data_IF_942202128377
#
_entry.id   IF_942202128377
#
_cell.length_a   1.000
_cell.length_b   1.000
_cell.length_c   1.000
_cell.angle_alpha   90.00
_cell.angle_beta   90.00
_cell.angle_gamma   90.00
#
_symmetry.space_group_name_H-M   'P 1'
#
loop_
_entity.id
_entity.type
_entity.pdbx_description
1 polymer ?
#
# COMPACT_ATOMS: atom_id res chain seq x y z
N UNK A 1 -0.30 6.02 -7.47
CA UNK A 1 -0.37 6.44 -6.04
C UNK A 1 -1.03 7.70 -5.56
N UNK A 2 -1.38 8.84 -6.39
CA UNK A 2 -2.05 9.81 -6.09
C UNK A 2 -3.81 9.36 -6.43
N UNK A 3 -3.78 8.26 -7.26
CA UNK A 3 -5.08 8.16 -7.80
C UNK A 3 -5.49 6.84 -6.40
N UNK A 4 -5.05 6.55 -5.96
CA UNK A 4 -5.16 5.48 -4.65
C UNK A 4 -6.21 6.08 -3.69
N UNK A 5 -6.39 7.13 -3.40
CA UNK A 5 -6.83 7.86 -2.17
C UNK A 5 -7.28 8.72 -2.50
N UNK A 6 -8.05 9.04 -4.12
CA UNK A 6 -8.92 10.34 -4.54
C UNK A 6 -10.14 9.91 -3.99
N UNK A 7 -10.62 8.84 -3.77
CA UNK A 7 -12.06 8.46 -3.16
C UNK A 7 -11.81 9.00 -1.74
N UNK A 8 -11.01 8.40 -0.53
CA UNK A 8 -11.13 8.48 0.67
C UNK A 8 -10.88 9.87 0.72
N UNK A 9 -9.65 10.66 0.00
CA UNK A 9 -9.76 12.33 0.24
C UNK A 9 -11.35 13.03 0.07
N UNK A 10 -11.83 12.81 -0.96
CA UNK A 10 -13.18 13.10 -1.10
C UNK A 10 -14.13 12.86 -0.16
N UNK A 11 -14.30 11.82 0.32
CA UNK A 11 -15.49 11.02 1.50
C UNK A 11 -14.61 12.18 2.52
N UNK A 12 -13.60 12.41 3.09
CA UNK A 12 -13.50 12.92 4.08
C UNK A 12 -13.59 14.75 3.60
N UNK A 13 -13.61 14.97 2.85
CA UNK A 13 -14.13 16.60 2.62
C UNK A 13 -15.87 17.12 2.28
N UNK A 14 -16.42 15.42 2.24
CA UNK A 14 -17.76 15.33 2.05
C UNK A 14 -17.73 15.57 3.71
N UNK A 15 -17.66 14.46 4.35
CA UNK A 15 -17.03 14.50 5.83
C UNK A 15 -17.48 16.23 6.82
N UNK A 16 -16.22 16.92 5.94
CA UNK A 16 -15.41 18.35 6.75
C UNK A 16 -16.76 19.24 6.49
N UNK A 17 -17.30 19.33 5.08
CA UNK A 17 -18.37 19.86 4.85
C UNK A 17 -19.59 19.70 5.44
N UNK A 18 -20.27 18.68 5.66
CA UNK A 18 -21.26 18.02 6.43
C UNK A 18 -21.65 18.36 7.72
N UNK A 19 -20.67 18.20 8.58
CA UNK A 19 -19.81 18.33 10.22
C UNK A 19 -19.06 19.75 10.40
N UNK A 20 -18.88 19.92 9.51
CA UNK A 20 -17.88 21.24 10.11
C UNK A 20 -16.46 20.75 10.56
N UNK A 21 -16.26 20.03 10.93
CA UNK A 21 -15.00 19.36 11.33
C UNK A 21 -14.04 18.46 10.86
N UNK A 22 -13.40 19.36 11.09
CA UNK A 22 -11.90 19.16 9.86
C UNK A 22 -11.34 17.94 10.79
N UNK A 23 -10.91 16.67 9.38
CA UNK A 23 -10.11 15.66 9.86
C UNK A 23 -8.10 15.96 9.90
N UNK A 24 -8.25 15.64 11.52
CA UNK A 24 -6.79 15.72 11.67
C UNK A 24 -6.01 14.75 10.92
N UNK A 25 -6.05 14.82 9.79
CA UNK A 25 -5.53 13.76 8.66
C UNK A 25 -4.99 15.01 7.32
N UNK A 26 -3.22 14.77 7.10
CA UNK A 26 -2.75 14.55 6.08
C UNK A 26 -2.44 13.43 4.98
N UNK A 27 -2.55 13.94 4.30
CA UNK A 27 -2.22 13.00 3.24
C UNK A 27 -1.01 12.96 2.16
N UNK A 28 0.03 12.68 1.78
CA UNK A 28 1.27 12.37 1.49
C UNK A 28 1.48 11.41 0.20
N UNK A 29 2.16 11.91 -0.86
CA UNK A 29 2.68 10.96 -1.84
C UNK A 29 4.40 10.63 -1.74
N UNK A 30 4.38 9.79 -1.23
CA UNK A 30 6.07 9.49 -0.97
C UNK A 30 6.69 8.95 -2.71
N UNK A 31 5.80 8.43 -3.41
CA UNK A 31 6.90 8.40 -4.30
C UNK A 31 6.64 6.60 -4.91
N UNK A 32 7.57 6.05 -5.98
CA UNK A 32 7.38 4.64 -5.86
C UNK A 32 9.12 4.72 -5.98
N UNK A 33 9.53 2.68 -5.39
CA UNK A 33 10.70 2.73 -4.72
C UNK A 33 11.05 3.37 -3.36
N UNK A 34 11.95 2.56 -3.38
CA UNK A 34 11.89 2.03 -1.56
C UNK A 34 12.78 3.68 -1.09
N UNK A 35 13.76 3.82 -1.63
CA UNK A 35 14.28 4.78 -1.32
C UNK A 35 13.85 6.33 -1.35
N UNK A 36 13.53 6.52 -2.59
CA UNK A 36 12.90 7.70 -3.02
C UNK A 36 11.55 7.84 -2.07
N UNK A 37 10.67 7.04 -1.54
CA UNK A 37 9.56 6.72 -0.55
C UNK A 37 10.56 7.07 0.70
N UNK A 38 11.26 6.07 1.42
CA UNK A 38 12.25 6.30 2.36
C UNK A 38 12.69 8.00 2.99
N UNK A 39 13.43 8.85 1.84
CA UNK A 39 13.81 9.68 1.67
C UNK A 39 12.42 10.90 2.09
N UNK A 40 11.48 10.79 1.42
CA UNK A 40 10.56 11.65 1.37
C UNK A 40 9.46 11.38 2.37
N UNK A 41 9.42 10.01 3.42
CA UNK A 41 9.05 9.65 4.48
C UNK A 41 10.22 10.98 5.88
N UNK A 42 11.49 10.81 5.73
CA UNK A 42 12.18 11.47 6.38
C UNK A 42 12.07 12.69 6.35
N UNK A 43 12.00 12.99 4.88
CA UNK A 43 11.60 14.87 4.95
C UNK A 43 10.10 15.42 4.94
N UNK A 44 9.49 14.29 4.99
CA UNK A 44 8.30 15.15 6.16
C UNK A 44 8.16 15.07 7.70
N UNK A 45 8.82 13.84 8.16
CA UNK A 45 8.92 13.72 9.46
C UNK A 45 9.96 15.07 10.11
N UNK A 46 11.36 15.24 9.64
CA UNK A 46 11.68 16.48 9.85
C UNK A 46 11.12 17.81 9.55
N UNK A 47 10.19 18.07 9.69
CA UNK A 47 9.81 19.34 8.95
C UNK A 47 9.49 19.90 9.96
N UNK A 48 9.39 19.72 11.17
CA UNK A 48 9.39 20.61 12.42
C UNK A 48 7.77 21.45 12.04
N UNK A 49 6.79 20.17 12.34
CA UNK A 49 5.49 20.84 12.34
C UNK A 49 4.68 20.37 13.32
N UNK A 50 3.45 19.90 13.25
CA UNK A 50 2.52 19.37 14.03
C UNK A 50 3.10 18.16 14.66
N UNK A 51 2.83 17.89 15.55
CA UNK A 51 3.38 16.40 16.08
C UNK A 51 2.27 15.28 15.63
N UNK A 52 3.45 14.56 14.89
CA UNK A 52 2.64 13.23 13.83
C UNK A 52 2.29 12.36 15.02
N UNK A 53 0.85 11.95 14.98
CA UNK A 53 0.55 11.11 16.45
C UNK A 53 0.91 9.21 15.56
N UNK A 54 0.70 9.34 13.83
CA UNK A 54 0.75 8.11 13.35
C UNK A 54 0.61 7.94 12.00
N UNK A 55 1.51 6.89 11.13
CA UNK A 55 1.89 6.93 9.77
C UNK A 55 0.96 5.89 9.71
N UNK A 56 -0.35 6.38 8.48
CA UNK A 56 -0.74 5.04 7.77
C UNK A 56 -0.32 5.00 6.26
N UNK A 57 0.27 4.17 5.77
CA UNK A 57 1.04 3.96 4.64
C UNK A 57 -0.57 2.74 4.02
N UNK A 58 -1.11 3.64 2.29
CA UNK A 58 -1.93 1.99 1.99
C UNK A 58 -1.60 2.37 0.57
N UNK A 59 -2.21 1.52 -0.11
CA UNK A 59 -2.16 1.45 -0.79
C UNK A 59 -2.43 -0.31 -1.72
N UNK A 60 -1.33 -0.58 -3.31
CA UNK A 60 -1.75 -2.07 -3.49
C UNK A 60 -0.64 -2.15 -3.34
N UNK A 61 -0.56 -3.66 -3.34
CA UNK A 61 0.65 -5.10 -2.96
C UNK A 61 0.27 -6.17 -4.34
N UNK A 62 1.39 -6.58 -4.82
CA UNK A 62 1.45 -7.97 -5.28
C UNK A 62 1.26 -8.81 -4.49
N UNK A 63 0.23 -9.75 -4.45
CA UNK A 63 0.76 -11.36 -3.88
C UNK A 63 1.37 -12.43 -3.96
N UNK A 64 1.79 -12.81 -3.01
CA UNK A 64 3.00 -14.14 -2.97
C UNK A 64 2.14 -15.32 -2.72
N UNK A 65 1.42 -15.26 -2.17
CA UNK A 65 0.79 -16.00 -1.23
C UNK A 65 -0.18 -16.66 -2.20
N UNK A 66 -0.21 -17.63 -2.77
CA UNK A 66 -1.56 -18.35 -3.51
C UNK A 66 -2.89 -18.31 -3.03
N UNK A 67 -3.03 -18.12 -1.75
CA UNK A 67 -4.18 -18.40 -1.10
C UNK A 67 -4.79 -16.63 -1.52
N UNK A 68 -4.20 -15.73 -1.82
CA UNK A 68 -4.79 -14.16 -2.20
C UNK A 68 -4.86 -14.09 -3.33
N UNK A 69 -6.67 -13.35 -3.25
CA UNK A 69 -7.07 -12.58 -4.54
C UNK A 69 -6.77 -11.39 -4.76
N UNK A 70 -7.45 -10.87 -5.74
CA UNK A 70 -7.09 -9.69 -6.06
C UNK A 70 -8.25 -8.47 -5.56
N UNK A 71 -8.17 -7.92 -4.78
CA UNK A 71 -9.17 -7.05 -3.41
C UNK A 71 -9.03 -7.54 -2.61
N UNK A 72 -8.29 -8.57 -1.70
CA UNK A 72 -7.94 -8.96 -0.64
C UNK A 72 -7.20 -7.91 0.38
N UNK A 73 -7.78 -7.48 1.50
CA UNK A 73 -6.85 -6.72 2.20
C UNK A 73 -5.99 -7.45 3.40
N UNK A 74 -4.88 -6.80 2.98
CA UNK A 74 -2.89 -7.16 4.01
C UNK A 74 -3.46 -6.12 4.98
N UNK A 75 -2.91 -7.16 6.15
CA UNK A 75 -3.01 -5.89 7.24
C UNK A 75 -1.00 -6.73 7.75
N UNK A 76 -0.03 -5.77 6.95
CA UNK A 76 1.00 -6.41 7.64
C UNK A 76 1.70 -6.53 8.73
N UNK A 77 1.73 -7.75 9.63
CA UNK A 77 2.85 -8.34 10.51
C UNK A 77 4.17 -7.74 10.51
N UNK A 78 4.74 -7.57 9.98
CA UNK A 78 6.34 -7.47 9.72
C UNK A 78 6.61 -6.57 8.82
N UNK A 79 7.75 -6.24 8.60
CA UNK A 79 8.26 -5.58 7.36
C UNK A 79 9.56 -6.00 6.76
N UNK A 80 10.34 -6.68 5.80
CA UNK A 80 11.14 -6.83 4.96
C UNK A 80 11.26 -6.52 4.08
N UNK A 81 12.79 -6.36 3.81
CA UNK A 81 13.61 -6.15 2.89
C UNK A 81 14.43 -6.88 1.69
N UNK A 82 13.94 -6.72 0.53
CA UNK A 82 15.04 -7.61 -0.38
C UNK A 82 15.98 -7.58 -0.40
N UNK A 83 17.19 -8.65 0.14
CA UNK A 83 18.63 -8.41 0.22
C UNK A 83 19.55 -7.11 1.44
N UNK A 84 18.36 -6.89 2.32
CA UNK A 84 18.73 -6.15 3.09
C UNK A 84 19.65 -7.18 3.89
N UNK A 85 20.33 -6.67 5.16
CA UNK A 85 21.04 -7.49 6.23
C UNK A 85 19.92 -8.16 7.05
N UNK A 86 18.75 -8.02 7.11
CA UNK A 86 17.42 -8.45 7.76
C UNK A 86 17.55 -10.10 7.18
N UNK A 87 18.44 -10.95 6.63
CA UNK A 87 18.01 -12.23 5.89
C UNK A 87 17.61 -13.08 7.40
N UNK A 88 16.49 -13.34 7.90
CA UNK A 88 15.75 -13.56 8.29
C UNK A 88 14.56 -13.14 9.55
N UNK A 89 13.58 -13.25 9.66
CA UNK A 89 12.57 -13.14 10.95
C UNK A 89 12.72 -12.56 11.86
N UNK A 90 14.09 -12.31 12.18
CA UNK A 90 14.88 -11.44 13.58
C UNK A 90 14.90 -10.04 13.51
N UNK A 91 14.57 -9.50 12.45
CA UNK A 91 15.21 -8.11 12.07
C UNK A 91 14.31 -7.11 11.33
N UNK A 92 13.04 -7.42 11.21
CA UNK A 92 12.06 -7.43 10.69
C UNK A 92 11.29 -6.33 11.32
N UNK A 93 10.98 -4.65 10.97
CA UNK A 93 10.59 -3.87 11.46
C UNK A 93 8.58 -4.20 11.96
N UNK A 94 8.46 -4.10 13.08
CA UNK A 94 7.23 -4.84 13.01
C UNK A 94 5.95 -3.56 12.99
N UNK A 95 4.73 -3.26 12.75
CA UNK A 95 3.84 -2.50 13.07
C UNK A 95 3.51 -2.00 14.09
N UNK A 96 3.06 -0.91 14.35
CA UNK A 96 2.97 -0.67 15.86
C UNK A 96 0.88 -1.27 16.30
N UNK A 97 1.39 -1.67 17.68
CA UNK A 97 0.58 -2.97 17.93
C UNK A 97 -0.87 -2.15 18.31
N UNK A 98 -1.09 -0.95 18.52
CA UNK A 98 -2.32 -0.29 18.36
C UNK A 98 -3.02 -0.02 17.23
N UNK A 99 -2.31 0.73 16.38
CA UNK A 99 -2.58 1.06 14.84
C UNK A 99 -3.12 0.03 14.00
N UNK A 100 -2.52 -1.37 14.40
CA UNK A 100 -2.83 -3.07 13.79
C UNK A 100 -4.01 -3.06 14.54
N UNK A 101 -4.14 -3.50 15.72
CA UNK A 101 -5.54 -3.18 16.12
C UNK A 101 -6.56 -2.48 16.11
N UNK A 102 -6.61 -1.39 15.42
CA UNK A 102 -7.73 -0.66 15.00
C UNK A 102 -8.09 -0.76 13.24
N UNK A 103 -7.10 -1.63 12.93
CA UNK A 103 -6.64 -2.07 11.42
C UNK A 103 -7.91 -2.64 11.39
N UNK A 104 -7.43 -4.14 11.93
CA UNK A 104 -8.13 -5.63 12.41
C UNK A 104 -9.69 -5.38 12.56
N UNK A 105 -9.91 -4.14 13.66
CA UNK A 105 -11.10 -3.80 13.89
C UNK A 105 -11.67 -3.13 13.07
N UNK A 106 -11.38 -2.23 11.91
CA UNK A 106 -11.67 -1.47 10.54
C UNK A 106 -11.74 -2.64 9.77
N UNK A 107 -11.42 -3.21 9.46
CA UNK A 107 -11.10 -4.72 8.55
C UNK A 107 -13.09 -4.90 9.02
N UNK A 108 -12.88 -5.74 10.44
CA UNK A 108 -13.92 -6.47 10.54
C UNK A 108 -15.14 -5.80 9.80
N UNK A 109 -15.50 -4.44 9.92
CA UNK A 109 -17.06 -3.62 9.37
C UNK A 109 -16.83 -4.20 7.46
N UNK A 110 -15.88 -4.71 7.18
CA UNK A 110 -15.79 -4.72 5.51
C UNK A 110 -16.10 -6.02 5.61
N UNK A 111 -16.90 -6.47 4.36
CA UNK A 111 -17.33 -7.82 3.96
C UNK A 111 -15.84 -8.17 2.73
N UNK A 112 -14.62 -7.71 3.41
CA UNK A 112 -13.53 -8.12 2.52
C UNK A 112 -12.73 -9.31 2.94
N UNK A 113 -12.52 -10.24 2.76
CA UNK A 113 -11.15 -11.11 2.74
C UNK A 113 -10.01 -10.54 3.42
N UNK A 114 -9.63 -10.73 4.93
CA UNK A 114 -8.67 -9.91 5.39
C UNK A 114 -7.58 -11.16 6.05
N UNK A 115 -6.00 -10.70 5.47
CA UNK A 115 -4.84 -11.60 5.33
C UNK A 115 -4.03 -10.96 6.32
N UNK A 116 -3.24 -11.11 6.94
CA UNK A 116 -2.56 -10.87 8.09
C UNK A 116 -1.27 -11.89 7.31
N UNK A 117 0.34 -10.84 7.58
CA UNK A 117 1.52 -11.80 7.40
C UNK A 117 2.66 -10.40 6.62
N UNK A 118 3.50 -10.96 5.92
CA UNK A 118 5.21 -10.19 5.99
C UNK A 118 4.62 -9.68 4.69
N UNK A 119 5.36 -8.14 4.68
CA UNK A 119 5.25 -7.62 3.71
C UNK A 119 7.06 -7.51 3.03
N UNK A 120 7.14 -7.66 2.31
CA UNK A 120 8.29 -7.42 1.41
C UNK A 120 8.13 -6.27 0.68
N UNK A 121 9.35 -5.81 0.71
CA UNK A 121 9.71 -4.70 -0.16
C UNK A 121 10.72 -4.79 -1.33
N UNK A 122 10.69 -4.43 -2.24
CA UNK A 122 11.29 -5.12 -3.50
C UNK A 122 12.13 -3.49 -3.73
N UNK A 123 12.74 -3.38 -4.66
CA UNK A 123 13.32 -2.86 -5.76
C UNK A 123 13.07 -2.02 -7.30
N UNK A 124 12.46 -3.24 -7.35
CA UNK A 124 11.64 -3.66 -9.20
C UNK A 124 10.37 -4.29 -8.85
N UNK A 125 9.83 -3.87 -10.33
CA UNK A 125 8.55 -4.71 -10.30
C UNK A 125 8.63 -6.37 -10.49
N UNK A 126 8.46 -7.46 -9.79
CA UNK A 126 8.24 -9.09 -10.20
C UNK A 126 7.23 -9.37 -11.05
N UNK A 127 7.33 -9.44 -11.85
CA UNK A 127 6.56 -9.73 -13.17
C UNK A 127 6.76 -11.00 -13.29
N UNK A 128 7.55 -11.96 -13.05
CA UNK A 128 7.55 -13.52 -13.30
C UNK A 128 7.00 -14.17 -11.79
N UNK A 129 6.09 -15.15 -12.46
CA UNK A 129 5.84 -16.29 -11.18
C UNK A 129 6.92 -16.63 -10.47
N UNK A 130 7.51 -17.58 -11.21
CA UNK A 130 9.68 -18.00 -10.87
C UNK A 130 9.80 -17.01 -9.62
N UNK A 131 9.55 -15.79 -9.60
CA UNK A 131 10.79 -14.90 -8.89
C UNK A 131 9.70 -14.69 -7.61
N UNK A 132 8.36 -14.49 -7.87
CA UNK A 132 7.33 -14.96 -6.85
C UNK A 132 7.62 -15.76 -5.66
N UNK A 133 7.66 -17.24 -5.98
CA UNK A 133 7.69 -18.50 -5.75
C UNK A 133 9.09 -18.17 -4.71
N UNK A 134 10.21 -17.99 -5.44
CA UNK A 134 11.47 -17.94 -5.02
C UNK A 134 11.19 -16.55 -3.54
N UNK A 135 10.92 -15.72 -3.46
CA UNK A 135 10.87 -14.36 -2.35
C UNK A 135 9.92 -14.62 -1.41
N UNK A 136 8.91 -15.87 -2.11
CA UNK A 136 7.86 -16.25 -0.48
C UNK A 136 8.63 -17.44 -0.05
N UNK A 137 9.19 -18.28 -0.39
CA UNK A 137 9.83 -19.34 0.08
C UNK A 137 11.07 -18.73 0.99
N UNK A 138 11.92 -17.77 0.53
CA UNK A 138 13.02 -17.45 1.33
C UNK A 138 12.78 -15.88 2.07
N UNK A 139 11.70 -15.45 2.11
CA UNK A 139 11.64 -14.50 3.04
C UNK A 139 10.22 -14.55 3.82
N UNK A 140 9.31 -15.63 3.90
CA UNK A 140 8.10 -16.02 4.15
C UNK A 140 7.49 -14.95 3.96
N UNK A 141 7.55 -14.20 3.00
CA UNK A 141 6.40 -13.23 3.07
C UNK A 141 5.10 -13.32 2.60
N UNK A 142 3.58 -12.97 2.44
CA UNK A 142 2.69 -12.52 1.60
C UNK A 142 2.14 -12.37 0.87
N UNK A 143 3.48 -10.51 0.94
CA UNK A 143 3.02 -10.08 -0.21
C UNK A 143 4.27 -8.84 -0.47
N UNK A 144 4.29 -8.52 -1.85
CA UNK A 144 5.57 -7.46 -2.23
C UNK A 144 4.92 -6.01 -2.60
N UNK A 145 5.69 -5.04 -2.34
CA UNK A 145 5.42 -3.96 -2.41
C UNK A 145 7.12 -2.97 -2.79
N UNK A 146 7.08 -2.10 -3.27
CA UNK A 146 7.87 -1.01 -3.28
C UNK A 146 8.69 0.15 -2.21
N UNK A 147 8.26 0.35 -1.09
CA UNK A 147 8.02 0.90 -0.04
C UNK A 147 7.92 0.70 1.59
N UNK A 148 7.29 0.16 1.88
CA UNK A 148 7.20 0.16 2.96
C UNK A 148 7.96 -0.20 3.86
N UNK A 149 8.90 -1.29 3.93
CA UNK A 149 10.63 -1.33 4.63
C UNK A 149 11.39 0.27 4.66
N UNK A 150 11.06 0.86 4.10
CA UNK A 150 11.81 2.09 4.23
C UNK A 150 11.33 3.53 4.72
N UNK A 151 9.79 3.28 4.50
CA UNK A 151 8.62 4.59 5.22
C UNK A 151 8.68 4.34 6.62
N UNK A 152 8.93 2.29 6.84
CA UNK A 152 9.01 1.84 8.39
C UNK A 152 9.82 2.21 8.98
N UNK A 153 11.25 2.37 8.76
CA UNK A 153 12.32 2.50 9.17
C UNK A 153 12.46 4.02 9.59
N UNK A 154 11.74 4.95 8.65
CA UNK A 154 12.22 6.19 8.74
C UNK A 154 11.68 6.96 9.78
N UNK A 155 9.81 6.43 9.96
CA UNK A 155 9.26 6.67 11.28
C UNK A 155 9.36 5.76 12.65
N UNK A 156 10.25 4.86 12.19
CA UNK A 156 10.92 4.04 13.56
C UNK A 156 11.64 4.90 14.15
N UNK A 157 13.12 5.55 13.25
CA UNK A 157 13.73 6.72 13.47
C UNK A 157 13.14 7.75 14.42
N UNK A 158 12.40 8.16 13.76
CA UNK A 158 11.65 9.11 14.66
C UNK A 158 10.86 8.54 15.44
N UNK A 159 10.50 8.00 16.07
CA UNK A 159 9.62 7.53 17.06
C UNK A 159 8.47 7.86 16.57
N UNK A 160 7.75 7.28 15.91
CA UNK A 160 6.13 7.27 15.13
C UNK A 160 5.75 6.25 14.91
N UNK A 161 4.64 6.26 15.41
CA UNK A 161 3.64 4.67 15.25
C UNK A 161 3.39 4.44 13.80
N UNK A 162 3.72 3.26 13.48
CA UNK A 162 3.37 3.27 11.85
C UNK A 162 2.88 2.07 11.87
N UNK A 163 1.97 1.71 10.36
CA UNK A 163 1.22 0.88 9.86
C UNK A 163 1.55 0.75 8.19
N UNK A 164 1.08 -0.03 7.42
CA UNK A 164 1.11 -0.41 6.40
C UNK A 164 -0.03 -1.22 6.16
N UNK A 165 -0.98 -0.73 5.19
CA UNK A 165 -2.05 -1.24 4.83
C UNK A 165 -2.57 -1.61 3.37
N UNK A 166 -2.68 -2.56 2.78
CA UNK A 166 -2.43 -2.62 1.44
C UNK A 166 -3.52 -3.75 0.91
N UNK A 167 -4.02 -3.25 -0.50
CA UNK A 167 -4.71 -4.35 -1.39
C UNK A 167 -3.90 -5.12 -2.24
N UNK A 168 -4.36 -6.42 -2.69
CA UNK A 168 -3.90 -6.99 -3.54
C UNK A 168 -4.22 -6.42 -5.04
N UNK A 169 -3.50 -6.38 -5.55
CA UNK A 169 -3.73 -5.88 -6.69
C UNK A 169 -3.64 -7.05 -8.21
N UNK A 170 -2.82 -7.69 -7.91
CA UNK A 170 -2.39 -8.86 -8.91
C UNK A 170 -1.81 -9.80 -7.64
N UNK A 171 -2.21 -11.57 -8.50
CA UNK A 171 -2.03 -12.82 -7.24
C UNK A 171 -0.66 -13.40 -7.79
N UNK A 172 -0.32 -14.37 -7.04
CA UNK A 172 0.53 -15.19 -7.06
C UNK A 172 0.65 -16.10 -8.30
N UNK A 173 -0.54 -16.10 -9.30
CA UNK A 173 -0.44 -16.94 -10.27
C UNK A 173 -0.54 -16.06 -11.63
N UNK A 174 -0.49 -14.64 -10.81
CA UNK A 174 -0.32 -13.65 -12.44
C UNK A 174 0.45 -13.18 -13.12
N UNK A 175 1.35 -13.47 -13.97
CA UNK A 175 2.05 -12.90 -14.64
C UNK A 175 2.04 -11.64 -15.25
N UNK A 176 2.84 -10.68 -14.66
CA UNK A 176 2.60 -9.11 -15.45
C UNK A 176 3.60 -8.98 -16.20
N UNK A 177 2.72 -8.14 -17.19
CA UNK A 177 3.65 -8.08 -18.48
C UNK A 177 4.93 -6.97 -18.41
N UNK A 178 6.06 -7.41 -18.62
CA UNK A 178 7.35 -7.00 -18.29
C UNK A 178 7.38 -5.64 -19.00
N UNK A 179 6.49 -5.19 -19.63
CA UNK A 179 6.02 -3.19 -19.80
C UNK A 179 5.57 -2.65 -19.35
N UNK A 180 5.60 -3.12 -18.18
CA UNK A 180 4.36 -1.82 -17.15
C UNK A 180 5.63 -1.31 -16.93
N UNK A 181 6.86 -1.55 -16.34
CA UNK A 181 8.10 -0.29 -15.60
C UNK A 181 7.88 0.61 -16.98
N UNK A 182 7.78 0.51 -18.28
CA UNK A 182 8.02 1.76 -19.08
C UNK A 182 7.02 2.44 -19.16
N UNK A 183 5.54 1.61 -18.57
CA UNK A 183 4.88 2.58 -18.36
C UNK A 183 4.61 4.03 -17.52
N UNK A 184 5.56 3.86 -16.37
CA UNK A 184 5.42 5.00 -15.56
C UNK A 184 6.05 6.44 -16.13
N UNK A 185 6.58 6.76 -16.92
CA UNK A 185 6.49 8.38 -17.80
C UNK A 185 5.33 9.08 -17.92
N UNK A 186 5.51 9.80 -18.94
CA UNK A 186 4.76 10.89 -19.30
C UNK A 186 3.33 10.60 -19.66
N UNK A 187 2.22 11.07 -19.76
CA UNK A 187 1.38 10.45 -20.37
C UNK A 187 0.79 10.31 -21.57
N UNK A 188 1.41 11.10 -22.24
CA UNK A 188 1.98 10.97 -23.48
C UNK A 188 2.17 10.17 -24.55
N UNK A 189 3.46 9.60 -23.61
CA UNK A 189 4.55 8.48 -24.21
C UNK A 189 3.72 6.95 -23.87
N UNK A 190 2.95 6.79 -22.67
CA UNK A 190 1.77 6.18 -22.23
C UNK A 190 0.85 5.53 -23.86
N UNK A 191 0.14 6.48 -23.89
CA UNK A 191 -1.12 6.88 -24.79
C UNK A 191 -0.61 5.95 -26.30
N UNK A 192 0.47 6.97 -26.65
CA UNK A 192 0.96 6.36 -28.00
C UNK A 192 1.54 5.27 -28.13
N UNK A 193 2.08 4.66 -26.98
CA UNK A 193 2.58 3.25 -26.62
C UNK A 193 1.60 2.21 -27.13
N UNK A 194 0.09 2.50 -26.15
CA UNK A 194 -0.65 1.87 -26.30
C UNK A 194 -1.24 1.55 -27.31
N UNK A 195 -2.09 2.76 -28.18
CA UNK A 195 -2.26 2.83 -29.92
C UNK A 195 -1.28 1.88 -30.04
N UNK A 196 -0.23 1.99 -30.40
CA UNK A 196 0.42 1.10 -31.34
C UNK A 196 0.59 -0.42 -31.13
N UNK A 197 0.16 -0.71 -29.82
CA UNK A 197 -0.13 -2.19 -29.63
C UNK A 197 -1.27 -2.80 -29.34
N UNK A 198 -2.62 -2.56 -30.14
CA UNK A 198 -3.67 -3.09 -29.47
C UNK A 198 -4.22 -4.47 -29.29
N UNK A 199 -3.29 -5.37 -29.22
CA UNK A 199 -3.51 -7.02 -27.89
C UNK A 199 -2.62 -6.63 -26.72
N UNK A 200 -2.42 -5.55 -26.32
CA UNK A 200 -2.43 -5.08 -24.86
C UNK A 200 -3.52 -4.79 -24.23
N UNK A 201 -4.70 -4.02 -25.27
CA UNK A 201 -5.83 -3.49 -24.13
C UNK A 201 -6.34 -4.11 -24.08
N UNK A 202 -6.62 -5.98 -24.14
CA UNK A 202 -7.25 -6.44 -22.45
C UNK A 202 -6.42 -6.56 -21.45
N UNK A 203 -5.48 -6.83 -21.39
CA UNK A 203 -4.91 -6.62 -20.31
C UNK A 203 -4.51 -4.99 -19.57
N UNK A 204 -4.56 -4.42 -20.40
CA UNK A 204 -4.66 -2.90 -19.57
C UNK A 204 -5.85 -2.83 -19.03
N UNK A 205 -7.31 -3.27 -19.69
CA UNK A 205 -8.33 -3.20 -18.96
C UNK A 205 -8.37 -4.17 -17.58
N UNK A 206 -8.17 -4.78 -17.71
CA UNK A 206 -8.10 -6.28 -16.77
C UNK A 206 -7.33 -5.12 -15.28
N UNK A 207 -6.17 -4.88 -15.66
CA UNK A 207 -5.30 -4.15 -14.44
C UNK A 207 -6.00 -2.71 -14.01
N UNK A 208 -6.93 -2.40 -14.99
CA UNK A 208 -7.44 -0.88 -14.76
C UNK A 208 -8.75 -1.29 -13.68
N UNK A 209 -9.49 -2.50 -14.32
CA UNK A 209 -10.71 -2.90 -13.13
C UNK A 209 -9.87 -3.57 -11.78
N UNK A 210 -9.03 -4.35 -11.99
CA UNK A 210 -8.78 -4.50 -10.63
C UNK A 210 -7.95 -3.81 -9.88
N UNK A 211 -7.55 -2.49 -10.25
CA UNK A 211 -7.21 -1.04 -9.66
C UNK A 211 -8.35 -0.67 -9.41
N UNK A 212 -9.42 -0.42 -10.06
CA UNK A 212 -10.74 0.21 -9.09
C UNK A 212 -11.23 -0.03 -8.79
N UNK A 213 -11.24 -1.85 -8.29
CA UNK A 213 -11.70 -2.57 -7.25
C UNK A 213 -11.06 -1.94 -5.29
N UNK A 214 -9.54 -2.29 -6.32
CA UNK A 214 -8.54 -1.98 -4.83
C UNK A 214 -8.98 -0.60 -4.36
N UNK A 215 -9.23 0.69 -5.32
CA UNK A 215 -9.34 1.29 -4.88
C UNK A 215 -10.64 1.67 -4.17
N UNK A 216 -11.50 1.07 -4.24
CA UNK A 216 -13.18 1.05 -3.40
C UNK A 216 -12.79 0.46 -1.99
N UNK A 217 -12.01 -0.79 -1.99
CA UNK A 217 -11.65 -1.18 -0.60
C UNK A 217 -10.64 -0.64 0.20
N UNK A 218 -9.51 0.41 -1.01
CA UNK A 218 -8.44 1.43 -0.01
C UNK A 218 -9.32 2.30 0.33
N UNK A 219 -10.91 3.09 -0.15
CA UNK A 219 -12.03 3.86 0.25
C UNK A 219 -12.07 3.52 1.55
N UNK A 220 -12.87 2.48 1.77
CA UNK A 220 -14.12 2.19 2.47
C UNK A 220 -13.12 1.39 3.94
N UNK A 221 -11.70 0.70 3.56
CA UNK A 221 -11.19 0.67 4.81
C UNK A 221 -10.62 1.67 5.09
N UNK A 222 -10.05 2.97 4.33
CA UNK A 222 -10.04 4.22 5.35
C UNK A 222 -10.63 4.87 6.00
N UNK A 223 -12.11 5.07 5.62
CA UNK A 223 -13.13 5.47 6.27
C UNK A 223 -13.53 4.37 7.42
N UNK A 224 -13.26 3.41 7.42
CA UNK A 224 -13.19 2.47 8.52
C UNK A 224 -12.74 2.71 9.79
N UNK A 225 -11.24 2.84 9.31
CA UNK A 225 -9.85 3.00 10.26
C UNK A 225 -10.09 4.51 10.75
N UNK A 226 -10.12 4.94 10.44
CA UNK A 226 -10.33 6.89 10.85
C UNK A 226 -11.31 6.79 12.01
N UNK A 227 -12.17 6.15 11.81
CA UNK A 227 -13.86 6.12 12.74
C UNK A 227 -13.28 5.20 13.62
N UNK A 228 -12.54 4.04 13.74
CA UNK A 228 -11.62 3.31 14.72
C UNK A 228 -10.87 3.79 15.36
N UNK A 229 -9.75 4.74 14.96
CA UNK A 229 -9.02 5.34 15.39
C UNK A 229 -9.50 6.69 16.46
N UNK A 230 -10.72 6.97 16.18
CA UNK A 230 -11.03 7.98 16.69
C UNK A 230 -10.33 9.48 15.79
N UNK A 231 -10.36 9.22 14.69
CA UNK A 231 -9.03 10.56 13.94
C UNK A 231 -10.65 11.17 13.14
N UNK A 232 -11.69 10.30 13.30
CA UNK A 232 -12.82 11.38 12.87
C UNK A 232 -14.10 10.58 13.66
N UNK A 233 -15.48 11.89 14.40
CA UNK A 233 -15.93 11.65 15.21
C UNK A 233 -16.76 10.59 14.96
N UNK A 234 -17.58 9.53 15.50
CA UNK A 234 -18.14 8.90 15.04
C UNK A 234 -20.15 9.51 15.08
N UNK A 235 -19.99 9.29 13.37
CA UNK A 235 -21.38 10.19 13.33
C UNK A 235 -22.63 9.06 13.67
#
# INVERSE_FOLDING_TARGET
MEQELTGLRRELLDIEDATGVRPLVEFHVLGVGPERAGASMTALLDRGGPKVDGVLVVGVAGGIDPELETGDLLLADRYALQDGAAQGAGLAIRPDPQMLQSAQQAALDLSVPTFDGGSLTVDHLVAEIEERVELRARYQATSINMEDYRVAEAAQKAGVPFLSVRVVLDTASQRLPGYLPGLAGSRYKRVTRVLLMPWRIPTMLRLKKQFQLCQAVLTNFGLSYLKASGSIGAS
#
